data_IF_621411764725
#
_entry.id   IF_621411764725
#
_cell.length_a   1.000
_cell.length_b   1.000
_cell.length_c   1.000
_cell.angle_alpha   90.00
_cell.angle_beta   90.00
_cell.angle_gamma   90.00
#
_symmetry.space_group_name_H-M   'P 1'
#
loop_
_entity.id
_entity.type
_entity.pdbx_description
1 polymer ?
#
# COMPACT_ATOMS: atom_id res chain seq x y z
N UNK A 1 5.76 -20.26 -21.81
CA UNK A 1 5.78 -18.83 -21.68
C UNK A 1 5.41 -18.30 -19.89
N UNK A 2 6.42 -18.24 -19.48
CA UNK A 2 6.20 -17.29 -18.02
C UNK A 2 4.98 -16.64 -18.09
N UNK A 3 4.06 -16.57 -16.90
CA UNK A 3 2.47 -15.96 -16.68
C UNK A 3 2.95 -14.59 -16.82
N UNK A 4 2.00 -14.00 -17.47
CA UNK A 4 2.69 -12.28 -17.07
C UNK A 4 1.75 -11.45 -15.57
N UNK A 5 3.11 -11.10 -14.89
CA UNK A 5 2.79 -10.87 -13.22
C UNK A 5 3.04 -9.59 -13.14
N UNK A 6 2.23 -8.76 -12.48
CA UNK A 6 2.56 -7.46 -11.90
C UNK A 6 2.87 -7.24 -10.31
N UNK A 7 3.83 -6.62 -10.03
CA UNK A 7 3.89 -6.00 -8.62
C UNK A 7 4.46 -5.04 -8.52
N UNK A 8 2.91 -4.58 -7.76
CA UNK A 8 2.80 -2.97 -7.37
C UNK A 8 3.30 -2.92 -6.13
N UNK A 9 4.15 -1.93 -5.39
CA UNK A 9 5.01 -1.73 -4.03
C UNK A 9 4.09 -0.15 -3.99
N UNK A 10 3.51 -0.08 -2.49
CA UNK A 10 3.50 0.92 -1.36
C UNK A 10 4.87 1.19 -1.23
N UNK A 11 5.10 1.98 -1.73
CA UNK A 11 7.00 2.35 -1.81
C UNK A 11 6.85 3.27 -0.14
N UNK A 12 6.78 4.34 0.11
CA UNK A 12 5.96 5.06 1.39
C UNK A 12 6.02 3.82 2.52
N UNK A 13 5.23 2.68 2.62
CA UNK A 13 5.08 1.65 3.46
C UNK A 13 6.26 1.13 3.61
N UNK A 14 7.01 0.73 2.85
CA UNK A 14 8.14 -0.17 2.22
C UNK A 14 9.05 0.99 2.79
N UNK A 15 9.45 1.83 2.47
CA UNK A 15 10.89 2.65 2.82
C UNK A 15 10.82 3.43 4.13
N UNK A 16 9.30 3.54 4.98
CA UNK A 16 9.23 3.34 6.26
C UNK A 16 9.94 2.54 7.27
N UNK A 17 9.09 1.36 6.47
CA UNK A 17 9.79 -0.02 6.98
C UNK A 17 11.11 0.20 7.32
N UNK A 18 12.23 0.13 6.25
CA UNK A 18 13.31 0.15 6.14
C UNK A 18 14.16 1.53 6.85
N UNK A 19 13.18 2.34 6.92
CA UNK A 19 14.04 3.19 7.57
C UNK A 19 13.96 2.54 9.42
N UNK A 20 13.00 1.60 9.67
CA UNK A 20 12.81 1.75 11.50
C UNK A 20 13.15 0.32 11.75
N UNK A 21 13.43 -0.32 10.70
CA UNK A 21 14.09 -1.75 10.78
C UNK A 21 15.44 -1.98 10.27
N UNK A 22 16.26 -0.42 9.66
CA UNK A 22 17.06 -1.34 8.86
C UNK A 22 18.51 -0.42 10.13
N UNK A 23 19.40 -0.32 10.40
CA UNK A 23 20.38 -0.09 11.09
C UNK A 23 20.33 1.72 10.48
N UNK A 24 20.10 2.57 11.38
CA UNK A 24 21.04 4.30 11.21
C UNK A 24 22.53 4.20 10.82
N UNK A 25 23.01 3.44 11.35
CA UNK A 25 24.65 3.22 10.98
C UNK A 25 24.89 2.97 9.54
N UNK A 26 24.26 2.79 8.85
CA UNK A 26 24.55 3.04 7.80
C UNK A 26 24.36 4.33 6.87
N UNK A 27 25.60 4.46 6.20
CA UNK A 27 26.01 6.11 6.13
C UNK A 27 26.18 6.11 4.74
N UNK A 28 26.11 7.41 3.87
CA UNK A 28 26.64 7.67 2.28
C UNK A 28 27.72 8.56 2.80
N UNK A 29 28.82 8.39 1.78
CA UNK A 29 29.85 9.62 1.89
C UNK A 29 29.84 10.53 2.42
N UNK A 30 28.69 11.14 2.18
CA UNK A 30 28.70 12.46 3.06
C UNK A 30 28.49 12.69 4.48
N UNK A 31 27.91 11.37 5.07
CA UNK A 31 27.88 11.01 6.47
C UNK A 31 26.17 10.99 6.21
N UNK A 32 25.57 11.36 5.36
CA UNK A 32 23.84 11.41 5.64
C UNK A 32 23.27 9.41 6.11
N UNK A 33 22.14 9.37 6.86
CA UNK A 33 22.07 8.04 6.64
C UNK A 33 21.45 7.74 5.34
N UNK A 34 21.29 6.17 4.69
CA UNK A 34 20.59 5.60 4.18
C UNK A 34 20.52 4.19 4.15
N UNK A 35 20.00 3.49 5.50
CA UNK A 35 19.45 2.92 5.51
C UNK A 35 17.83 2.54 5.02
N UNK A 36 17.08 3.56 4.62
CA UNK A 36 15.83 3.57 4.25
C UNK A 36 16.14 3.27 3.10
N UNK A 37 17.05 3.68 1.90
CA UNK A 37 17.63 3.36 0.27
C UNK A 37 17.94 1.92 0.19
N UNK A 38 18.82 1.77 1.12
CA UNK A 38 19.50 -0.15 1.27
C UNK A 38 18.19 -0.43 1.41
N UNK A 39 17.45 -0.54 2.72
CA UNK A 39 16.45 -1.46 2.96
C UNK A 39 15.34 -1.19 1.81
N UNK A 40 15.28 -0.59 0.68
CA UNK A 40 14.14 -0.75 0.45
C UNK A 40 14.71 -1.49 -1.29
N UNK A 41 16.00 -1.30 -1.83
CA UNK A 41 16.21 -2.05 -2.64
C UNK A 41 16.82 -3.43 -2.31
N UNK A 42 16.83 -3.89 -0.69
CA UNK A 42 16.98 -5.28 -0.48
C UNK A 42 15.80 -5.63 -0.43
N UNK A 43 14.49 -4.94 -0.17
CA UNK A 43 13.22 -5.51 -0.52
C UNK A 43 12.58 -6.08 -1.44
N UNK A 44 12.99 -4.78 -2.51
CA UNK A 44 12.27 -4.95 -3.70
C UNK A 44 13.29 -6.44 -4.37
N UNK A 45 14.76 -6.33 -4.01
CA UNK A 45 15.34 -7.69 -4.47
C UNK A 45 14.70 -8.39 -4.19
N UNK A 46 14.43 -8.84 -2.97
CA UNK A 46 13.52 -9.91 -1.98
C UNK A 46 12.13 -10.25 -3.19
N UNK A 47 11.26 -9.23 -3.48
CA UNK A 47 10.14 -9.82 -3.76
C UNK A 47 10.64 -10.48 -5.20
N UNK A 48 11.63 -9.59 -6.51
CA UNK A 48 11.65 -9.90 -7.62
C UNK A 48 12.03 -11.19 -7.53
N UNK A 49 13.11 -11.72 -6.67
CA UNK A 49 13.39 -12.67 -6.39
C UNK A 49 12.64 -14.10 -6.09
N UNK A 50 11.45 -13.74 -5.20
CA UNK A 50 10.53 -14.60 -4.72
C UNK A 50 9.14 -14.99 -5.99
N UNK A 51 8.70 -13.75 -5.78
CA UNK A 51 7.71 -13.64 -7.14
C UNK A 51 7.96 -13.67 -8.07
N UNK A 52 9.22 -13.29 -9.01
CA UNK A 52 9.61 -13.93 -10.57
C UNK A 52 8.79 -12.53 -11.50
N UNK A 53 8.56 -11.14 -11.23
CA UNK A 53 7.47 -10.11 -11.58
C UNK A 53 7.48 -10.09 -13.08
N UNK A 54 7.10 -9.62 -14.20
CA UNK A 54 7.44 -9.56 -15.42
C UNK A 54 7.19 -8.04 -15.75
N UNK A 55 6.48 -7.46 -14.38
CA UNK A 55 6.30 -5.80 -14.27
C UNK A 55 6.34 -5.27 -13.30
N UNK A 56 6.39 -3.94 -13.10
CA UNK A 56 6.73 -3.58 -11.50
C UNK A 56 6.39 -1.88 -11.94
N UNK A 57 5.52 -1.60 -10.42
CA UNK A 57 5.48 0.24 -10.43
C UNK A 57 5.69 0.12 -8.98
N UNK A 58 6.54 1.16 -8.79
CA UNK A 58 6.65 1.91 -7.54
C UNK A 58 5.77 3.06 -7.26
N UNK A 59 4.80 2.42 -6.62
CA UNK A 59 3.28 3.94 -6.33
C UNK A 59 3.53 4.40 -5.19
N UNK A 60 3.32 5.81 -5.44
CA UNK A 60 4.03 6.87 -4.54
C UNK A 60 2.88 8.01 -4.00
N UNK A 61 3.02 8.65 -3.26
CA UNK A 61 2.29 9.55 -2.68
C UNK A 61 2.73 10.69 -3.35
N UNK A 62 1.90 11.30 -4.24
CA UNK A 62 2.12 12.47 -4.43
C UNK A 62 1.50 13.87 -3.62
N UNK A 63 0.23 13.35 -2.84
CA UNK A 63 -0.63 13.57 -2.34
C UNK A 63 -0.72 12.79 -0.87
N UNK A 64 -0.29 12.61 0.33
CA UNK A 64 -0.24 12.04 1.10
C UNK A 64 -1.83 11.87 2.30
N UNK A 65 -2.07 12.98 1.84
CA UNK A 65 -3.43 13.50 2.44
C UNK A 65 -4.16 14.19 1.97
N UNK A 66 -5.01 13.61 0.70
CA UNK A 66 -5.72 14.12 -0.45
C UNK A 66 -7.24 15.17 0.13
N UNK A 67 -7.31 16.56 -0.51
CA UNK A 67 -7.85 16.95 -0.10
C UNK A 67 -9.59 17.13 -0.21
N UNK A 68 -9.76 15.97 -0.59
CA UNK A 68 -11.14 15.45 -1.18
C UNK A 68 -11.81 14.37 -0.33
N UNK A 69 -10.84 13.89 0.44
CA UNK A 69 -10.36 12.59 1.95
C UNK A 69 -10.73 13.89 3.06
N UNK A 70 -10.30 14.88 3.32
CA UNK A 70 -10.14 15.46 4.25
C UNK A 70 -11.70 16.25 4.59
N UNK A 71 -12.21 16.89 2.91
CA UNK A 71 -13.36 17.76 3.24
C UNK A 71 -14.57 16.50 3.18
N UNK A 72 -14.49 15.67 3.16
CA UNK A 72 -15.49 14.30 3.82
C UNK A 72 -14.91 13.86 4.88
N UNK A 73 -14.25 14.06 5.37
CA UNK A 73 -13.59 13.16 6.75
C UNK A 73 -12.75 14.56 7.91
N UNK A 74 -12.28 15.27 7.98
CA UNK A 74 -11.64 16.30 8.79
C UNK A 74 -10.27 15.76 9.44
N UNK A 75 -10.74 14.65 10.05
CA UNK A 75 -9.90 13.74 10.96
C UNK A 75 -9.08 13.03 10.45
N UNK A 76 -9.92 12.93 8.80
CA UNK A 76 -8.31 11.77 8.29
C UNK A 76 -7.13 12.04 8.31
N UNK A 77 -6.11 11.53 8.72
CA UNK A 77 -4.29 11.71 8.68
C UNK A 77 -4.68 12.71 9.53
N UNK A 78 -5.48 13.57 10.52
CA UNK A 78 -4.94 14.75 10.87
C UNK A 78 -3.72 14.83 12.13
N UNK A 79 -3.58 13.95 12.32
CA UNK A 79 -2.94 13.30 13.37
C UNK A 79 -0.82 13.43 13.10
N UNK A 80 -1.17 13.29 11.67
CA UNK A 80 -0.09 12.84 10.98
C UNK A 80 0.85 14.54 10.52
N UNK A 81 -0.14 15.58 10.63
CA UNK A 81 0.31 16.80 9.94
C UNK A 81 0.91 17.44 11.34
N UNK A 82 2.11 17.75 10.57
CA UNK A 82 3.54 19.04 11.46
C UNK A 82 2.87 20.48 11.11
N UNK A 83 2.65 20.97 10.14
CA UNK A 83 1.91 22.29 9.50
C UNK A 83 1.47 22.20 8.40
N UNK A 84 0.47 23.04 8.20
CA UNK A 84 -0.59 22.80 6.69
C UNK A 84 -0.34 21.41 6.15
N UNK A 85 0.29 21.16 5.13
CA UNK A 85 0.03 19.72 4.69
C UNK A 85 1.30 19.17 4.50
N UNK A 86 1.93 19.67 5.65
CA UNK A 86 3.71 18.52 5.74
C UNK A 86 2.82 17.50 6.67
N UNK A 87 3.44 16.39 6.49
CA UNK A 87 3.52 15.03 7.04
C UNK A 87 4.83 15.42 8.66
N UNK A 88 4.48 14.62 9.56
CA UNK A 88 5.16 14.49 10.44
C UNK A 88 6.59 13.23 9.97
N UNK A 89 7.49 13.59 9.53
CA UNK A 89 8.20 12.60 8.97
C UNK A 89 9.54 12.93 9.52
N UNK A 90 10.59 11.51 10.64
CA UNK A 90 11.63 12.14 10.85
C UNK A 90 12.86 12.87 9.58
N UNK A 91 13.43 13.97 10.26
CA UNK A 91 14.10 14.71 9.19
C UNK A 91 15.10 13.76 8.38
N UNK A 92 15.71 12.74 8.89
CA UNK A 92 16.21 11.43 8.79
C UNK A 92 16.52 10.56 7.48
N UNK A 93 14.93 10.95 7.61
CA UNK A 93 14.22 9.90 6.51
C UNK A 93 13.96 11.05 5.21
N UNK A 94 13.57 12.05 5.45
CA UNK A 94 13.21 13.37 4.81
C UNK A 94 14.43 13.30 3.40
N UNK A 95 15.44 13.61 3.97
CA UNK A 95 17.18 13.47 3.18
C UNK A 95 16.94 12.75 2.52
N UNK A 96 16.21 10.83 2.86
CA UNK A 96 16.65 10.14 1.97
C UNK A 96 15.75 9.67 0.88
N UNK A 97 14.78 10.60 1.01
CA UNK A 97 13.35 10.24 -0.33
C UNK A 97 13.54 10.64 -1.61
N UNK A 98 14.64 11.37 -1.57
CA UNK A 98 14.94 12.42 -3.09
C UNK A 98 16.55 11.13 -3.39
N UNK A 99 17.22 10.69 -2.51
CA UNK A 99 17.85 9.69 -2.86
C UNK A 99 17.00 8.11 -3.17
N UNK A 100 15.67 7.60 -3.08
CA UNK A 100 15.40 6.68 -3.53
C UNK A 100 15.16 7.15 -5.22
N UNK A 101 14.11 8.20 -4.66
CA UNK A 101 13.78 8.83 -6.56
C UNK A 101 14.94 8.29 -7.33
N UNK A 102 16.48 9.17 -7.08
CA UNK A 102 17.16 9.02 -7.75
C UNK A 102 17.71 7.79 -8.33
N UNK A 103 17.81 6.81 -7.35
CA UNK A 103 18.07 5.24 -7.74
C UNK A 103 17.24 4.68 -8.27
N UNK A 104 15.82 4.69 -7.85
CA UNK A 104 14.75 3.88 -8.65
C UNK A 104 14.93 4.48 -10.37
N UNK A 105 15.01 5.56 -10.44
CA UNK A 105 15.10 6.40 -12.07
C UNK A 105 16.26 5.69 -12.67
N UNK A 106 17.22 5.82 -11.69
CA UNK A 106 18.67 4.99 -12.64
C UNK A 106 18.68 3.56 -12.81
N UNK A 107 17.95 2.78 -11.68
CA UNK A 107 17.03 1.69 -11.80
C UNK A 107 16.30 1.20 -13.10
N UNK A 108 15.60 2.33 -13.68
CA UNK A 108 14.34 2.35 -14.51
C UNK A 108 13.44 1.59 -13.76
N UNK A 109 13.01 2.02 -12.39
CA UNK A 109 11.96 1.00 -12.06
C UNK A 109 10.52 2.57 -12.13
N UNK A 110 9.74 2.37 -12.43
CA UNK A 110 8.82 3.29 -12.42
C UNK A 110 8.54 3.93 -11.25
N UNK A 111 8.23 5.08 -11.01
CA UNK A 111 7.69 5.44 -9.77
C UNK A 111 6.61 6.30 -10.20
N UNK A 112 5.31 5.74 -9.96
CA UNK A 112 3.70 6.37 -10.50
C UNK A 112 3.03 7.07 -9.05
N UNK A 113 3.02 8.44 -9.42
CA UNK A 113 2.37 8.70 -8.73
C UNK A 113 1.42 10.11 -9.35
N UNK A 114 0.11 10.61 -8.52
CA UNK A 114 -0.63 11.46 -9.36
C UNK A 114 -0.83 12.61 -8.38
N UNK A 115 -0.94 13.91 -8.22
CA UNK A 115 -1.17 15.22 -7.26
C UNK A 115 -2.76 14.46 -6.96
N UNK A 116 -3.26 14.57 -5.46
CA UNK A 116 -4.74 14.83 -5.05
C UNK A 116 -4.82 13.25 -4.98
N UNK A 117 -4.01 12.08 -5.27
CA UNK A 117 -4.21 10.83 -4.71
C UNK A 117 -2.97 10.39 -4.21
N UNK A 118 -3.22 9.19 -3.49
CA UNK A 118 -2.46 8.27 -2.48
C UNK A 118 -1.74 7.23 -3.37
N UNK A 119 -0.66 6.68 -2.86
CA UNK A 119 -0.23 5.24 -3.34
C UNK A 119 -1.12 4.79 -3.54
N UNK A 120 -1.79 4.07 -2.65
CA UNK A 120 -3.30 3.39 -2.30
C UNK A 120 -3.94 3.43 -3.75
N UNK A 121 -5.03 4.72 -3.61
CA UNK A 121 -5.35 4.99 -5.19
C UNK A 121 -4.44 4.33 -6.54
N UNK A 122 -3.09 4.64 -6.97
CA UNK A 122 -2.55 4.15 -8.20
C UNK A 122 -2.40 2.57 -7.79
N UNK A 123 -2.24 2.28 -6.64
CA UNK A 123 -2.21 0.54 -6.54
C UNK A 123 -3.82 0.16 -6.67
N UNK A 124 -4.75 0.80 -6.37
CA UNK A 124 -6.27 0.23 -6.66
C UNK A 124 -6.42 0.66 -8.29
N UNK A 125 -5.88 1.41 -9.11
CA UNK A 125 -6.04 1.79 -10.50
C UNK A 125 -5.28 0.78 -11.49
N UNK A 126 -3.94 0.94 -10.69
CA UNK A 126 -3.40 -0.10 -11.70
C UNK A 126 -3.64 -1.54 -11.43
N UNK A 127 -3.67 -2.23 -10.13
CA UNK A 127 -4.38 -3.06 -10.05
C UNK A 127 -5.64 -4.10 -10.93
N UNK A 128 -6.74 -3.29 -11.13
CA UNK A 128 -7.87 -3.40 -11.37
C UNK A 128 -7.74 -3.13 -12.62
N UNK A 129 -6.83 -2.53 -13.17
CA UNK A 129 -6.52 -2.54 -15.04
C UNK A 129 -5.77 -3.33 -15.51
N UNK A 130 -5.00 -4.13 -14.38
CA UNK A 130 -3.39 -4.72 -15.22
C UNK A 130 -4.13 -5.82 -16.24
N UNK A 131 -5.20 -6.32 -15.69
CA UNK A 131 -5.28 -8.11 -17.08
C UNK A 131 -4.81 -8.95 -16.72
N UNK A 132 -3.85 -8.72 -15.46
CA UNK A 132 -2.45 -9.50 -15.48
C UNK A 132 -3.03 -10.34 -14.26
N UNK A 133 -2.04 -11.51 -13.54
CA UNK A 133 -1.90 -11.86 -12.00
C UNK A 133 -1.27 -10.47 -11.32
N UNK A 134 -1.62 -10.09 -10.44
CA UNK A 134 -0.94 -8.91 -9.51
C UNK A 134 -0.81 -9.31 -8.17
N UNK A 135 0.45 -9.10 -7.93
CA UNK A 135 0.91 -8.85 -6.12
C UNK A 135 1.02 -7.84 -5.64
N UNK A 136 0.59 -7.39 -4.78
CA UNK A 136 0.32 -5.79 -4.03
C UNK A 136 1.25 -5.94 -2.86
N UNK A 137 2.39 -5.52 -2.65
CA UNK A 137 3.26 -5.67 -1.50
C UNK A 137 2.90 -4.32 -0.43
N UNK A 138 2.27 -4.05 0.66
CA UNK A 138 2.02 -3.19 1.67
C UNK A 138 2.13 -3.42 3.01
N UNK A 139 2.24 -2.46 3.96
CA UNK A 139 1.96 -2.56 5.16
C UNK A 139 0.46 -2.02 5.93
N UNK A 140 -0.31 -1.98 4.59
CA UNK A 140 -1.42 -1.03 4.91
C UNK A 140 -2.84 -2.29 4.81
N UNK A 141 -3.54 -2.46 5.75
CA UNK A 141 -4.44 -3.25 5.77
C UNK A 141 -5.99 -2.88 4.72
N UNK A 142 -5.83 -1.66 4.44
CA UNK A 142 -7.12 -0.89 3.87
C UNK A 142 -6.97 -1.36 2.00
N UNK A 143 -5.37 -1.95 1.80
CA UNK A 143 -5.51 -2.51 0.32
C UNK A 143 -5.91 -3.91 0.47
N UNK A 144 -6.62 -4.20 1.20
CA UNK A 144 -7.12 -5.98 1.56
C UNK A 144 -8.09 -5.91 0.82
N UNK A 145 -9.27 -4.63 0.36
CA UNK A 145 -10.69 -4.38 -0.12
C UNK A 145 -9.66 -4.76 -2.13
N UNK A 146 -8.85 -5.16 -2.10
CA UNK A 146 -8.16 -5.07 -4.13
C UNK A 146 -7.92 -6.78 -3.66
N UNK A 147 -7.83 -7.43 -2.68
CA UNK A 147 -7.98 -9.28 -2.82
C UNK A 147 -9.04 -9.55 -3.92
N UNK A 148 -8.48 -10.34 -5.09
CA UNK A 148 -9.94 -11.15 -5.97
C UNK A 148 -8.90 -12.16 -6.69
N UNK A 149 -9.29 -13.45 -6.47
CA UNK A 149 -8.97 -14.45 -6.39
C UNK A 149 -9.55 -14.87 -8.06
N UNK A 150 -10.35 -14.26 -8.30
CA UNK A 150 -10.39 -14.50 -9.71
C UNK A 150 -9.52 -13.65 -10.45
N UNK A 151 -9.42 -12.75 -10.28
CA UNK A 151 -8.60 -11.85 -11.18
C UNK A 151 -6.97 -12.03 -11.08
N UNK A 152 -6.79 -13.38 -10.00
CA UNK A 152 -5.39 -13.12 -9.64
C UNK A 152 -4.63 -11.94 -8.86
N UNK A 153 -5.53 -10.80 -8.33
CA UNK A 153 -4.78 -10.58 -6.61
C UNK A 153 -5.13 -10.64 -5.85
N UNK A 154 -3.51 -10.37 -5.12
CA UNK A 154 -4.13 -10.81 -4.09
C UNK A 154 -2.89 -9.56 -2.98
N UNK A 155 -2.39 -9.58 -2.19
CA UNK A 155 -1.43 -8.54 -1.44
C UNK A 155 -0.49 -9.65 -0.33
N UNK A 156 0.29 -8.98 -0.33
CA UNK A 156 1.45 -9.24 0.17
C UNK A 156 1.98 -8.68 1.30
N UNK A 157 0.93 -8.70 2.32
CA UNK A 157 1.02 -7.98 3.77
C UNK A 157 2.18 -8.28 4.56
N UNK A 158 3.10 -7.19 4.97
CA UNK A 158 4.08 -6.62 5.09
C UNK A 158 4.49 -6.72 6.79
N UNK A 159 3.14 -6.58 7.63
CA UNK A 159 2.81 -5.70 8.96
C UNK A 159 3.70 -6.65 9.51
N UNK A 160 3.94 -7.70 9.59
CA UNK A 160 5.29 -8.72 10.45
C UNK A 160 6.61 -8.68 10.11
N UNK A 161 6.65 -7.71 9.25
CA UNK A 161 8.44 -7.65 8.13
C UNK A 161 8.45 -8.77 7.06
N UNK A 162 8.81 -8.05 6.02
CA UNK A 162 9.30 -8.11 4.33
C UNK A 162 9.78 -9.96 5.01
N UNK A 163 10.64 -10.60 5.52
CA UNK A 163 10.61 -11.55 5.42
C UNK A 163 9.21 -12.71 6.01
N UNK A 164 8.67 -12.00 6.99
CA UNK A 164 7.49 -13.08 7.02
C UNK A 164 6.43 -12.48 6.80
N UNK A 165 6.55 -12.01 5.38
CA UNK A 165 4.97 -11.59 5.29
C UNK A 165 4.05 -12.04 5.06
N UNK A 166 2.46 -11.98 5.00
CA UNK A 166 1.29 -12.94 4.68
C UNK A 166 0.85 -12.91 3.50
N UNK A 167 0.11 -13.53 2.28
CA UNK A 167 -0.29 -13.86 1.32
C UNK A 167 -1.81 -13.60 1.52
N UNK A 168 -2.03 -12.52 1.39
CA UNK A 168 -3.74 -12.45 1.44
C UNK A 168 -4.38 -12.40 0.16
N UNK A 169 -5.43 -13.24 0.20
CA UNK A 169 -6.18 -13.11 -0.88
C UNK A 169 -8.24 -14.00 -0.04
N UNK A 170 -8.83 -14.30 -0.56
CA UNK A 170 -10.03 -14.27 -0.44
C UNK A 170 -10.31 -15.14 0.73
N UNK A 171 -9.40 -16.56 0.81
CA UNK A 171 -9.40 -17.25 1.81
C UNK A 171 -8.74 -16.65 3.69
N UNK A 172 -8.16 -15.93 3.12
CA UNK A 172 -7.14 -15.29 4.55
C UNK A 172 -8.28 -14.32 5.12
N UNK A 173 -8.69 -14.10 4.50
CA UNK A 173 -9.69 -12.64 4.81
C UNK A 173 -10.88 -13.41 5.54
N UNK A 174 -11.52 -14.17 4.75
CA UNK A 174 -12.65 -15.33 5.44
C UNK A 174 -12.10 -15.57 6.77
N UNK A 175 -11.39 -16.16 6.94
CA UNK A 175 -10.30 -17.24 8.00
C UNK A 175 -10.14 -16.04 9.06
N UNK A 176 -9.73 -14.80 8.37
CA UNK A 176 -9.48 -13.60 9.73
C UNK A 176 -10.27 -12.76 10.11
N UNK A 177 -10.73 -12.24 9.48
CA UNK A 177 -11.72 -11.55 10.32
C UNK A 177 -12.76 -11.88 9.45
N UNK A 178 -13.35 -12.40 8.94
CA UNK A 178 -14.72 -13.20 8.87
C UNK A 178 -15.41 -12.33 7.83
N UNK A 179 -14.72 -11.63 7.01
CA UNK A 179 -15.59 -11.11 5.47
C UNK A 179 -14.36 -11.32 4.47
N UNK A 180 -15.05 -11.02 3.08
CA UNK A 180 -14.50 -10.86 2.01
C UNK A 180 -13.83 -10.13 1.44
N UNK A 181 -13.56 -9.61 0.58
CA UNK A 181 -12.26 -8.62 0.09
C UNK A 181 -13.59 -7.16 -0.45
N UNK A 182 -14.66 -8.16 -1.06
CA UNK A 182 -15.60 -6.78 -1.57
C UNK A 182 -16.69 -6.32 -0.41
N UNK A 183 -16.42 -6.62 1.02
CA UNK A 183 -16.68 -6.30 2.05
C UNK A 183 -15.64 -5.68 3.62
N UNK A 184 -14.48 -5.46 2.57
CA UNK A 184 -13.72 -5.19 3.91
C UNK A 184 -14.14 -3.45 3.77
N UNK A 185 -14.32 -2.79 2.91
CA UNK A 185 -14.48 -1.61 2.70
C UNK A 185 -15.66 -1.10 4.09
N UNK A 186 -16.93 -2.06 3.87
CA UNK A 186 -17.45 -1.28 5.06
C UNK A 186 -17.43 -2.04 6.54
N UNK A 187 -16.66 -3.39 6.57
CA UNK A 187 -16.01 -3.72 7.59
C UNK A 187 -14.57 -2.37 8.29
N UNK A 188 -14.12 -2.10 7.73
CA UNK A 188 -12.96 -0.74 7.78
C UNK A 188 -13.73 0.30 8.53
N UNK A 189 -15.00 1.18 7.87
CA UNK A 189 -16.25 2.11 8.08
C UNK A 189 -16.82 1.48 9.32
N UNK A 190 -17.03 0.47 9.33
CA UNK A 190 -18.00 0.12 11.11
C UNK A 190 -16.38 0.18 12.06
N UNK A 191 -15.75 -0.60 11.92
CA UNK A 191 -14.37 -0.59 12.59
C UNK A 191 -14.26 0.45 13.29
N UNK A 192 -13.75 1.66 12.49
CA UNK A 192 -12.53 2.82 12.29
C UNK A 192 -11.31 2.06 12.15
N UNK A 193 -10.29 3.54 11.95
CA UNK A 193 -9.10 3.05 11.82
C UNK A 193 -8.49 3.93 12.49
N UNK A 194 -7.87 4.12 13.74
CA UNK A 194 -7.13 5.23 14.51
C UNK A 194 -6.31 5.94 13.63
N UNK A 195 -5.16 4.39 13.23
CA UNK A 195 -3.75 5.41 12.32
C UNK A 195 -4.52 6.05 11.22
N UNK A 196 -5.54 5.94 10.77
CA UNK A 196 -5.81 7.19 9.81
C UNK A 196 -6.85 7.97 10.17
N UNK A 197 -7.71 8.05 11.50
CA UNK A 197 -8.20 9.30 12.15
C UNK A 197 -9.93 8.91 11.60
N UNK A 198 -9.79 7.76 11.49
CA UNK A 198 -11.07 7.26 11.02
C UNK A 198 -11.81 6.95 12.46
N UNK A 199 -13.02 7.04 12.45
CA UNK A 199 -13.85 7.62 14.10
C UNK A 199 -14.35 5.93 13.86
N UNK A 200 -14.80 5.10 13.07
CA UNK A 200 -16.04 3.72 13.04
C UNK A 200 -16.87 4.30 13.92
N UNK A 201 -17.67 3.18 14.49
CA UNK A 201 -18.67 3.17 15.16
C UNK A 201 -18.51 3.35 16.30
N UNK A 202 -18.91 4.07 17.16
CA UNK A 202 -18.44 3.51 18.59
C UNK A 202 -19.02 2.21 19.50
N UNK A 203 -18.05 1.53 19.85
CA UNK A 203 -18.26 0.19 20.21
C UNK A 203 -18.71 -0.75 19.65
N UNK A 204 -18.13 -0.30 17.94
CA UNK A 204 -17.77 -1.69 16.96
C UNK A 204 -16.87 -1.81 16.67
N UNK A 205 -15.75 -3.30 17.12
CA UNK A 205 -15.10 -3.70 16.59
C UNK A 205 -14.88 -4.30 15.49
N UNK A 206 -13.91 -5.41 15.57
CA UNK A 206 -13.48 -6.16 14.74
C UNK A 206 -15.05 -7.35 14.25
N UNK A 207 -14.76 -8.21 15.86
CA UNK A 207 -15.90 -8.97 15.47
C UNK A 207 -17.28 -8.61 15.60
N UNK A 208 -17.62 -7.63 15.92
CA UNK A 208 -18.86 -7.35 16.03
C UNK A 208 -19.19 -6.54 14.40
N UNK A 209 -18.39 -6.14 13.82
CA UNK A 209 -18.48 -5.46 12.97
C UNK A 209 -18.65 -6.97 11.75
N UNK A 210 -17.90 -7.64 11.77
CA UNK A 210 -17.81 -8.89 10.74
C UNK A 210 -19.16 -9.52 11.15
N UNK A 211 -20.09 -9.79 12.61
CA UNK A 211 -21.08 -10.46 12.63
C UNK A 211 -22.35 -9.58 11.54
N UNK A 212 -21.87 -8.66 11.59
CA UNK A 212 -23.17 -7.40 11.16
C UNK A 212 -22.94 -7.81 9.52
N UNK A 213 -22.01 -7.48 9.20
CA UNK A 213 -21.67 -8.08 7.39
C UNK A 213 -22.15 -9.20 7.52
N UNK A 214 -22.12 -10.40 8.21
CA UNK A 214 -22.26 -11.97 8.08
C UNK A 214 -23.61 -12.38 8.04
N UNK A 215 -24.81 -11.35 8.79
CA UNK A 215 -25.73 -11.25 9.17
C UNK A 215 -26.48 -10.63 8.13
N UNK A 216 -26.12 -9.43 7.56
CA UNK A 216 -26.94 -8.16 6.63
C UNK A 216 -26.42 -7.83 5.51
N UNK A 217 -25.03 -8.81 5.07
CA UNK A 217 -24.37 -8.39 3.67
C UNK A 217 -23.34 -8.01 3.75
N UNK A 218 -24.32 -5.98 3.65
CA UNK A 218 -23.56 -4.85 3.44
C UNK A 218 -23.74 -3.59 4.82
N UNK A 219 -23.17 -2.62 4.77
CA UNK A 219 -23.68 -1.27 5.27
C UNK A 219 -24.96 -1.21 5.41
N UNK A 220 -25.92 -1.31 4.13
CA UNK A 220 -26.85 -0.12 3.57
C UNK A 220 -27.85 -1.52 4.44
N UNK A 221 -27.35 -2.68 4.23
CA UNK A 221 -28.38 -4.36 4.92
C UNK A 221 -28.44 -3.46 6.62
N UNK A 222 -27.12 -3.33 6.54
CA UNK A 222 -27.35 -2.77 8.16
C UNK A 222 -27.73 -1.88 8.95
N UNK A 223 -27.73 -0.82 7.92
CA UNK A 223 -28.57 0.43 8.06
C UNK A 223 -30.04 0.27 8.18
N UNK A 224 -30.49 -0.59 7.07
CA UNK A 224 -32.13 -0.79 7.11
C UNK A 224 -32.53 -1.79 7.90
N UNK A 225 -31.86 -3.01 8.52
CA UNK A 225 -31.78 -3.63 9.87
C UNK A 225 -32.12 -2.94 10.77
N UNK A 226 -31.41 -1.74 11.30
CA UNK A 226 -31.42 -0.96 12.24
C UNK A 226 -32.50 0.13 11.86
N UNK A 227 -32.97 0.47 10.73
CA UNK A 227 -34.12 1.22 11.21
C UNK A 227 -35.36 0.73 10.67
N UNK A 228 -35.75 -0.91 10.40
CA UNK A 228 -36.53 -1.81 10.74
C UNK A 228 -36.27 -2.05 12.31
N UNK A 229 -36.00 -2.07 13.01
CA UNK A 229 -35.88 -2.47 14.46
C UNK A 229 -35.60 -3.87 14.63
N UNK A 230 -34.70 -4.64 13.73
CA UNK A 230 -34.52 -5.75 13.62
C UNK A 230 -32.72 -5.92 14.65
N UNK A 231 -32.25 -4.65 15.19
CA UNK A 231 -31.00 -4.72 15.97
C UNK A 231 -31.40 -4.27 17.42
N UNK A 232 -30.35 -5.06 17.87
CA UNK A 232 -31.22 -4.88 19.42
C UNK A 232 -30.90 -3.02 19.96
N UNK A 233 -31.73 -2.19 20.76
CA UNK A 233 -31.72 -0.82 20.80
C UNK A 233 -30.26 -0.16 21.17
N UNK A 234 -29.43 -0.48 21.58
CA UNK A 234 -27.91 -0.13 22.04
C UNK A 234 -27.29 -0.37 20.25
N UNK A 235 -27.20 -1.04 19.78
CA UNK A 235 -26.80 -0.96 18.50
C UNK A 235 -27.52 -0.12 17.53
N UNK A 236 -28.45 -0.25 17.50
CA UNK A 236 -29.46 0.90 16.73
C UNK A 236 -28.62 2.27 17.04
N UNK A 237 -29.11 2.78 18.33
CA UNK A 237 -28.75 4.33 18.97
C UNK A 237 -27.02 4.60 18.22
N UNK A 238 -26.08 3.27 18.67
CA UNK A 238 -25.12 3.14 17.98
C UNK A 238 -24.93 3.77 16.47
N UNK A 239 -25.48 3.22 15.92
CA UNK A 239 -25.67 3.08 14.41
C UNK A 239 -26.24 4.66 13.60
N UNK A 240 -27.29 5.44 14.78
CA UNK A 240 -28.16 6.74 14.57
C UNK A 240 -27.23 7.84 15.02
N UNK A 241 -26.17 7.83 15.75
CA UNK A 241 -25.38 8.19 16.29
C UNK A 241 -24.18 8.35 15.52
N UNK A 242 -24.01 7.75 14.18
CA UNK A 242 -22.50 7.94 13.29
C UNK A 242 -23.29 7.91 12.20
N UNK A 243 -24.60 8.06 11.68
CA UNK A 243 -24.97 8.41 10.32
C UNK A 243 -24.29 9.41 9.57
N UNK A 244 -23.90 10.11 10.15
CA UNK A 244 -23.56 11.42 9.41
C UNK A 244 -21.86 11.17 8.71
N UNK A 245 -21.12 10.22 9.83
CA UNK A 245 -20.09 9.70 9.12
C UNK A 245 -20.13 8.74 8.18
N UNK A 246 -21.20 7.78 8.27
CA UNK A 246 -21.18 6.41 7.42
C UNK A 246 -21.69 7.11 6.28
N UNK A 247 -22.22 7.72 6.09
CA UNK A 247 -22.62 8.69 4.96
C UNK A 247 -21.84 8.51 3.98
N UNK A 248 -20.48 9.19 4.40
CA UNK A 248 -19.26 9.68 3.20
C UNK A 248 -17.84 8.69 3.69
N UNK A 249 -17.90 7.90 4.72
CA UNK A 249 -16.78 7.09 5.14
C UNK A 249 -16.13 6.05 4.57
N UNK A 250 -17.31 5.47 3.27
CA UNK A 250 -16.80 4.50 2.63
C UNK A 250 -16.19 5.23 1.32
N UNK A 251 -16.81 6.19 1.00
CA UNK A 251 -15.47 6.69 0.21
C UNK A 251 -14.16 7.40 0.19
N UNK A 252 -13.99 7.41 1.60
CA UNK A 252 -13.17 8.11 1.88
C UNK A 252 -11.69 6.36 2.16
N UNK A 253 -12.79 5.27 2.35
CA UNK A 253 -11.85 4.21 3.26
C UNK A 253 -11.46 3.39 1.70
N UNK A 254 -12.97 3.68 0.41
CA UNK A 254 -12.69 3.14 -0.62
C UNK A 254 -11.18 3.55 -1.29
N UNK A 255 -10.47 2.79 -1.96
CA UNK A 255 -9.36 3.17 -2.54
C UNK A 255 -10.07 3.49 -4.22
N UNK A 256 -9.72 4.69 -4.47
CA UNK A 256 -10.18 5.06 -6.57
C UNK A 256 -9.65 3.97 -7.83
N UNK A 257 -9.89 3.33 -7.97
CA UNK A 257 -9.87 2.48 -8.72
C UNK A 257 -9.63 3.02 -10.41
N UNK A 258 -9.82 4.25 -10.52
CA UNK A 258 -10.33 4.93 -12.00
C UNK A 258 -9.29 6.35 -11.64
N UNK A 259 -7.95 6.40 -11.04
CA UNK A 259 -7.18 7.25 -11.07
C UNK A 259 -6.94 8.20 -13.08
N UNK A 260 -6.90 9.29 -13.25
CA UNK A 260 -6.31 9.58 -14.87
C UNK A 260 -4.60 9.00 -14.93
N UNK A 261 -4.42 8.00 -15.05
CA UNK A 261 -2.34 7.47 -14.82
C UNK A 261 -2.34 7.92 -16.92
N UNK A 262 -1.35 8.29 -17.01
CA UNK A 262 -0.29 8.46 -18.61
C UNK A 262 -0.36 7.01 -18.69
N UNK A 263 0.08 7.00 -20.07
CA UNK A 263 0.62 5.46 -20.58
C UNK A 263 1.91 5.02 -19.91
N UNK A 264 1.97 4.20 -19.77
CA UNK A 264 2.96 3.87 -18.80
C UNK A 264 3.78 2.25 -18.99
N UNK A 265 5.10 2.30 -18.83
CA UNK A 265 5.66 1.11 -19.72
C UNK A 265 5.90 0.27 -18.10
N UNK A 266 5.52 -0.61 -17.81
CA UNK A 266 5.74 -1.13 -16.03
C UNK A 266 6.38 -2.24 -16.35
N UNK A 267 7.30 -2.88 -17.37
CA UNK A 267 7.86 -3.75 -17.84
C UNK A 267 9.18 -3.66 -16.88
N UNK A 268 9.96 -5.29 -16.36
CA UNK A 268 10.96 -5.14 -15.69
C UNK A 268 11.98 -5.16 -16.27
N UNK A 269 13.24 -4.63 -16.55
CA UNK A 269 14.21 -4.91 -17.17
C UNK A 269 15.05 -5.54 -16.41
N UNK A 270 16.04 -6.33 -17.26
CA UNK A 270 16.93 -7.08 -16.72
C UNK A 270 18.28 -6.40 -16.37
N UNK A 271 18.73 -5.31 -16.27
CA UNK A 271 19.65 -4.50 -15.77
C UNK A 271 19.07 -3.21 -15.67
N UNK A 272 20.32 -1.98 -14.56
CA UNK A 272 19.59 -1.01 -14.80
C UNK A 272 19.64 0.33 -15.94
N UNK A 273 18.75 0.64 -16.17
CA UNK A 273 18.13 2.06 -17.33
C UNK A 273 19.32 2.84 -17.74
N UNK A 274 20.01 3.12 -16.33
CA UNK A 274 21.12 3.96 -16.70
C UNK A 274 21.95 3.33 -15.51
N UNK A 275 23.04 2.57 -16.09
CA UNK A 275 24.10 1.39 -15.84
C UNK A 275 25.67 2.74 -15.01
N UNK A 276 25.71 3.23 -15.41
CA UNK A 276 26.77 4.73 -15.40
C UNK A 276 26.11 5.59 -14.06
N UNK A 277 24.95 6.12 -14.39
CA UNK A 277 23.96 7.15 -13.20
C UNK A 277 24.28 6.32 -11.89
N UNK A 278 23.70 4.90 -12.24
CA UNK A 278 23.34 4.15 -11.08
C UNK A 278 24.99 3.42 -10.73
N UNK A 279 25.66 3.15 -10.98
CA UNK A 279 26.94 2.99 -10.33
C UNK A 279 28.00 4.07 -9.41
N UNK A 280 27.61 5.52 -10.19
CA UNK A 280 27.43 6.62 -9.54
C UNK A 280 27.19 6.81 -7.94
N UNK A 281 25.70 6.68 -8.19
CA UNK A 281 24.68 6.68 -7.02
C UNK A 281 25.41 5.96 -6.20
N UNK A 282 25.77 4.29 -6.30
CA UNK A 282 25.71 3.63 -5.83
C UNK A 282 26.86 3.95 -4.93
N UNK A 283 28.11 4.03 -5.11
CA UNK A 283 29.23 5.07 -4.62
C UNK A 283 28.75 5.92 -3.67
N UNK A 284 28.31 6.93 -4.34
CA UNK A 284 27.91 7.94 -3.45
C UNK A 284 27.43 7.79 -2.39
N UNK A 285 26.14 7.06 -2.48
CA UNK A 285 24.92 6.55 -1.36
C UNK A 285 25.68 5.14 -0.77
N UNK A 286 26.81 4.68 -0.87
CA UNK A 286 27.40 3.93 -0.27
C UNK A 286 26.40 2.93 -0.14
N UNK A 287 25.70 1.97 -0.96
CA UNK A 287 24.97 1.68 -2.06
C UNK A 287 25.04 0.09 -0.97
N UNK A 288 26.80 -0.47 -1.42
CA UNK A 288 27.35 -1.77 -0.94
C UNK A 288 26.24 -3.03 -1.55
N UNK A 289 26.25 -3.97 -0.75
CA UNK A 289 25.53 -5.25 -0.94
C UNK A 289 24.49 -4.89 -1.67
N UNK A 290 23.51 -4.00 -1.36
CA UNK A 290 22.13 -3.89 -1.81
C UNK A 290 22.22 -3.69 -2.94
N UNK A 291 23.23 -2.51 -3.71
CA UNK A 291 23.05 -2.65 -5.22
C UNK A 291 23.21 -4.04 -5.93
N UNK A 292 24.82 -4.57 -5.16
CA UNK A 292 24.95 -6.09 -5.79
C UNK A 292 23.26 -6.71 -6.00
N UNK A 293 22.58 -6.78 -4.56
CA UNK A 293 21.79 -7.49 -4.82
C UNK A 293 20.14 -7.34 -5.36
N UNK A 294 20.03 -6.22 -5.74
CA UNK A 294 18.88 -5.81 -7.15
C UNK A 294 19.35 -6.00 -8.19
N UNK A 295 20.58 -5.32 -8.46
CA UNK A 295 21.13 -6.07 -10.12
C UNK A 295 20.60 -7.58 -10.52
N UNK A 296 21.28 -8.00 -9.60
CA UNK A 296 21.68 -9.50 -9.59
C UNK A 296 19.93 -10.20 -9.63
N UNK A 297 18.49 -9.47 -8.87
CA UNK A 297 17.53 -10.03 -8.72
C UNK A 297 16.90 -9.79 -10.32
N UNK A 298 17.22 -8.81 -10.52
CA UNK A 298 16.84 -8.16 -12.02
C UNK A 298 17.09 -9.07 -13.21
N UNK A 299 18.30 -9.18 -12.95
CA UNK A 299 19.28 -10.55 -14.41
C UNK A 299 18.41 -11.75 -14.04
N UNK A 300 18.47 -12.31 -12.88
CA UNK A 300 17.74 -13.49 -12.64
C UNK A 300 16.64 -13.70 -13.55
N UNK A 301 15.73 -12.83 -12.78
CA UNK A 301 14.19 -12.82 -13.48
C UNK A 301 14.04 -12.57 -14.71
N UNK A 302 15.33 -11.56 -15.72
CA UNK A 302 15.40 -11.42 -17.01
C UNK A 302 15.55 -12.71 -18.04
N UNK A 303 16.65 -13.82 -16.85
CA UNK A 303 16.96 -15.11 -17.45
C UNK A 303 15.76 -16.05 -16.89
N UNK A 304 15.20 -16.24 -16.20
CA UNK A 304 14.49 -16.92 -16.24
C UNK A 304 12.98 -17.17 -16.89
N UNK A 305 12.76 -16.13 -18.04
CA UNK A 305 12.33 -15.85 -18.86
C UNK A 305 12.26 -16.20 -20.04
N UNK A 306 13.67 -16.67 -20.41
CA UNK A 306 13.96 -17.09 -21.62
C UNK A 306 14.20 -18.72 -21.84
N UNK A 307 13.85 -19.39 -20.96
CA UNK A 307 13.89 -20.85 -20.32
C UNK A 307 12.64 -21.38 -20.20
#
# INVERSE_FOLDING_TARGET
MSESRLLLLDTASLYFRAFFGVPDSLRAADGRPVNAVRGLLDFIARFVEQYSPTHLACCWDNSWRPAWRVALVPSYKAHRVAYGDVEVVPEALVGQVPMIRQVLAALGLPVVGVDGYEADDIIGTLATGAGMATDIVTGDRDLFQLADDARAIRVLYVGRGVARHERVDETWLARKYGVLPAQYVDFAVLRGDPSDGLPGVAGIGDKTAASLIASHGDLEGILAAASAGRLTPALGRRLAGALDYLAVAREVVAVATDVPLPPLDLRLAASPNDPDEFARLSGEFNLGGSATRIVTALRSQAEGRRT
#
